data_IF_193787096055
#
_entry.id   IF_193787096055
#
_cell.length_a   1.000
_cell.length_b   1.000
_cell.length_c   1.000
_cell.angle_alpha   90.00
_cell.angle_beta   90.00
_cell.angle_gamma   90.00
#
_symmetry.space_group_name_H-M   'P 1'
#
loop_
_entity.id
_entity.type
_entity.pdbx_description
1 polymer ?
#
# COMPACT_ATOMS: atom_id res chain seq x y z
N UNK A 1 -20.86 6.31 7.44
CA UNK A 1 -21.95 5.76 7.79
C UNK A 1 -22.28 4.32 7.21
N UNK A 2 -22.98 4.40 6.27
CA UNK A 2 -23.64 3.06 5.58
C UNK A 2 -22.25 1.89 5.54
N UNK A 3 -21.11 2.27 4.94
CA UNK A 3 -20.32 1.12 4.45
C UNK A 3 -19.67 1.11 6.03
N UNK A 4 -20.00 1.67 7.19
CA UNK A 4 -19.11 1.48 8.69
C UNK A 4 -20.52 0.29 8.78
N UNK A 5 -21.39 0.17 8.75
CA UNK A 5 -22.58 -0.34 9.38
C UNK A 5 -22.59 -1.67 8.18
N UNK A 6 -22.22 -1.50 7.25
CA UNK A 6 -21.72 -2.83 6.13
C UNK A 6 -20.79 -3.45 6.78
N UNK A 7 -19.83 -3.02 6.98
CA UNK A 7 -18.62 -3.78 7.82
C UNK A 7 -18.42 -4.34 9.01
N UNK A 8 -19.67 -3.77 10.20
CA UNK A 8 -20.32 -4.50 11.05
C UNK A 8 -20.94 -5.34 10.84
N UNK A 9 -21.99 -5.66 9.96
CA UNK A 9 -22.87 -6.53 9.70
C UNK A 9 -21.79 -8.08 9.52
N UNK A 10 -21.13 -7.75 8.29
CA UNK A 10 -20.22 -8.62 8.07
C UNK A 10 -19.36 -9.21 8.78
N UNK A 11 -18.73 -8.38 10.09
CA UNK A 11 -17.82 -9.26 11.47
C UNK A 11 -19.01 -9.70 11.92
N UNK A 12 -20.57 -9.28 12.23
CA UNK A 12 -21.08 -10.24 12.81
C UNK A 12 -21.53 -11.72 12.45
N UNK A 13 -22.07 -11.64 11.32
CA UNK A 13 -21.97 -13.09 10.65
C UNK A 13 -21.02 -13.59 10.36
N UNK A 14 -19.52 -12.91 10.47
CA UNK A 14 -18.33 -14.40 10.41
C UNK A 14 -18.43 -14.89 12.03
N UNK A 15 -18.61 -13.71 12.84
CA UNK A 15 -18.49 -13.78 14.26
C UNK A 15 -19.67 -15.05 14.86
N UNK A 16 -21.19 -15.05 14.27
CA UNK A 16 -21.72 -16.06 14.14
C UNK A 16 -21.39 -17.56 13.81
N UNK A 17 -20.83 -17.32 12.63
CA UNK A 17 -20.54 -18.75 12.01
C UNK A 17 -19.25 -19.38 12.68
N UNK A 18 -18.12 -18.28 13.71
CA UNK A 18 -17.10 -18.90 13.80
C UNK A 18 -17.68 -19.54 15.48
N UNK A 19 -18.73 -18.94 15.77
CA UNK A 19 -19.29 -19.23 17.42
C UNK A 19 -19.61 -20.28 17.14
N UNK A 20 -20.69 -20.71 16.00
CA UNK A 20 -20.77 -22.12 15.71
C UNK A 20 -19.95 -23.35 15.46
N UNK A 21 -19.17 -23.27 14.89
CA UNK A 21 -17.93 -23.95 14.89
C UNK A 21 -17.46 -24.05 16.31
N UNK A 22 -17.06 -23.16 17.18
CA UNK A 22 -16.18 -23.10 18.32
C UNK A 22 -17.65 -24.22 19.58
N UNK A 23 -18.75 -23.87 19.42
CA UNK A 23 -19.66 -24.87 20.54
C UNK A 23 -20.29 -26.43 19.47
N UNK A 24 -19.26 -26.73 18.33
CA UNK A 24 -19.88 -28.06 17.65
C UNK A 24 -19.09 -28.74 18.56
N UNK A 25 -19.73 -29.82 18.87
CA UNK A 25 -19.08 -31.28 19.51
C UNK A 25 -17.51 -31.65 18.62
N UNK A 26 -17.14 -31.27 17.61
CA UNK A 26 -15.94 -31.73 16.82
C UNK A 26 -14.63 -30.89 17.23
N UNK A 27 -13.40 -31.58 17.30
CA UNK A 27 -12.26 -31.95 17.50
C UNK A 27 -12.08 -30.61 18.27
N UNK A 28 -10.92 -30.76 19.42
CA UNK A 28 -10.38 -29.78 20.05
C UNK A 28 -9.18 -28.72 19.35
N UNK A 29 -8.50 -29.00 18.16
CA UNK A 29 -8.39 -28.15 17.74
C UNK A 29 -8.81 -27.27 16.70
N UNK A 30 -10.01 -27.77 16.42
CA UNK A 30 -11.12 -26.48 15.66
C UNK A 30 -11.66 -25.57 16.97
N UNK A 31 -11.85 -26.18 17.89
CA UNK A 31 -12.11 -25.17 18.84
C UNK A 31 -11.28 -24.38 18.95
N UNK A 32 -9.71 -24.30 19.32
CA UNK A 32 -9.15 -23.43 19.35
C UNK A 32 -8.95 -22.61 18.40
N UNK A 33 -8.54 -23.17 17.11
CA UNK A 33 -8.65 -21.59 16.32
C UNK A 33 -10.33 -21.08 16.16
N UNK A 34 -11.09 -21.83 16.16
CA UNK A 34 -12.53 -20.79 16.38
C UNK A 34 -12.58 -20.02 17.21
N UNK A 35 -12.30 -20.08 18.39
CA UNK A 35 -11.81 -19.11 19.62
C UNK A 35 -10.73 -18.01 19.46
N UNK A 36 -9.62 -18.26 18.84
CA UNK A 36 -8.73 -17.26 17.77
C UNK A 36 -9.68 -16.70 17.45
N UNK A 37 -10.05 -16.94 15.87
CA UNK A 37 -11.08 -16.59 15.01
C UNK A 37 -12.20 -15.28 15.43
N UNK A 38 -12.77 -15.87 17.00
CA UNK A 38 -13.80 -15.28 17.35
C UNK A 38 -12.97 -14.18 18.21
N UNK A 39 -12.06 -13.96 18.49
CA UNK A 39 -10.92 -13.24 19.91
C UNK A 39 -10.39 -11.84 18.85
N UNK A 40 -10.18 -12.59 17.42
CA UNK A 40 -9.89 -11.16 16.07
C UNK A 40 -11.19 -10.82 15.31
N UNK A 41 -12.56 -11.34 15.89
CA UNK A 41 -13.46 -10.57 15.05
C UNK A 41 -14.49 -9.99 15.67
N UNK A 42 -14.74 -10.11 17.20
CA UNK A 42 -15.10 -9.67 18.26
C UNK A 42 -14.55 -7.61 18.25
N UNK A 43 -13.38 -7.53 18.20
CA UNK A 43 -12.72 -5.97 18.46
C UNK A 43 -12.84 -5.15 17.46
N UNK A 44 -13.64 -6.08 16.09
CA UNK A 44 -13.41 -5.58 14.30
C UNK A 44 -14.82 -5.18 14.66
N UNK A 45 -15.71 -5.43 15.09
CA UNK A 45 -17.38 -5.75 15.21
C UNK A 45 -17.41 -4.31 16.30
N UNK A 46 -16.98 -4.44 16.80
CA UNK A 46 -17.17 -3.06 17.74
C UNK A 46 -16.72 -2.07 17.53
N UNK A 47 -15.64 -1.74 17.08
CA UNK A 47 -15.29 -0.81 16.51
C UNK A 47 -15.88 -0.44 15.03
N UNK A 48 -16.42 -1.12 14.47
CA UNK A 48 -16.95 -0.95 13.19
C UNK A 48 -18.39 -0.01 13.59
N UNK A 49 -19.60 -0.87 15.04
CA UNK A 49 -20.26 -0.27 15.18
C UNK A 49 -19.53 1.20 15.91
N UNK A 50 -18.80 1.53 16.20
CA UNK A 50 -18.50 2.80 16.93
C UNK A 50 -17.88 3.80 16.05
N UNK A 51 -17.77 3.41 14.99
CA UNK A 51 -16.96 4.30 13.35
C UNK A 51 -18.51 4.70 13.14
N UNK A 52 -19.76 3.85 13.04
CA UNK A 52 -21.05 4.10 12.68
C UNK A 52 -21.25 5.41 13.82
N UNK A 53 -21.76 4.66 14.88
CA UNK A 53 -22.21 5.65 15.51
C UNK A 53 -21.61 6.95 15.80
N UNK A 54 -20.17 7.00 15.73
CA UNK A 54 -19.34 8.24 15.41
C UNK A 54 -19.78 9.17 14.46
N UNK A 55 -19.49 8.32 13.28
CA UNK A 55 -20.14 8.91 12.04
C UNK A 55 -21.94 9.29 11.88
N UNK A 56 -22.61 8.86 12.60
CA UNK A 56 -24.20 9.54 12.66
C UNK A 56 -24.26 10.88 13.78
N UNK A 57 -22.99 10.82 15.05
CA UNK A 57 -23.09 12.11 15.52
C UNK A 57 -22.41 13.08 14.91
N UNK A 58 -22.20 12.88 13.83
CA UNK A 58 -21.51 13.57 12.79
C UNK A 58 -20.09 13.86 13.34
N UNK A 59 -19.46 13.41 13.75
CA UNK A 59 -18.15 13.06 14.35
C UNK A 59 -16.63 13.74 12.94
N UNK A 60 -15.93 14.08 13.24
CA UNK A 60 -15.31 14.56 12.02
C UNK A 60 -14.79 13.29 11.55
N UNK A 61 -14.32 13.21 10.33
CA UNK A 61 -14.32 12.46 9.06
C UNK A 61 -12.87 11.69 10.00
N UNK A 62 -11.83 12.39 10.21
CA UNK A 62 -10.61 12.22 11.08
C UNK A 62 -10.88 10.91 12.07
N UNK A 63 -11.70 11.56 13.02
CA UNK A 63 -12.28 10.36 14.14
C UNK A 63 -12.52 8.65 13.44
N UNK A 64 -13.61 9.50 12.64
CA UNK A 64 -14.37 8.28 12.59
C UNK A 64 -13.20 6.74 11.29
N UNK A 65 -12.11 7.76 11.01
CA UNK A 65 -10.69 7.19 10.16
C UNK A 65 -10.08 6.59 11.21
N UNK A 66 -9.78 7.08 12.12
CA UNK A 66 -9.40 6.62 13.41
C UNK A 66 -9.59 5.65 13.78
N UNK A 67 -10.94 5.39 14.30
CA UNK A 67 -11.73 4.39 14.82
C UNK A 67 -11.24 2.91 13.94
N UNK A 68 -11.75 3.14 12.73
CA UNK A 68 -11.88 2.67 11.78
C UNK A 68 -9.93 1.43 11.06
N UNK A 69 -9.29 2.64 11.23
CA UNK A 69 -7.97 2.42 10.81
C UNK A 69 -7.16 2.05 12.63
N UNK A 70 -7.48 2.11 13.30
CA UNK A 70 -7.60 1.92 14.94
C UNK A 70 -7.64 0.83 14.99
N UNK A 71 -9.06 -0.04 14.04
CA UNK A 71 -9.50 -1.32 14.23
C UNK A 71 -8.67 -2.32 13.25
N UNK A 72 -8.44 -2.09 13.04
CA UNK A 72 -7.46 -2.80 11.26
C UNK A 72 -5.96 -3.08 11.27
N UNK A 73 -5.47 -1.71 12.52
CA UNK A 73 -4.27 -1.99 13.24
C UNK A 73 -4.26 -2.67 14.71
N UNK A 74 -4.95 -2.07 15.40
CA UNK A 74 -5.47 -2.98 16.74
C UNK A 74 -6.05 -4.37 16.69
N UNK A 75 -6.53 -4.25 15.85
CA UNK A 75 -7.75 -5.77 15.65
C UNK A 75 -7.04 -6.79 14.96
N UNK A 76 -6.11 -6.47 13.89
CA UNK A 76 -5.22 -7.51 13.17
C UNK A 76 -3.82 -7.57 13.75
N UNK A 77 -2.99 -6.24 14.22
CA UNK A 77 -1.74 -6.28 14.95
C UNK A 77 -2.19 -6.89 16.43
N UNK A 78 -3.16 -6.39 17.46
CA UNK A 78 -3.06 -6.78 18.37
C UNK A 78 -3.16 -8.37 19.07
N UNK A 79 -4.00 -9.23 18.34
CA UNK A 79 -3.94 -10.44 17.71
C UNK A 79 -2.97 -11.07 17.38
N UNK A 80 -2.87 -10.70 16.17
CA UNK A 80 -1.16 -11.15 15.69
C UNK A 80 0.10 -10.93 16.36
N UNK A 81 0.00 -9.93 17.33
CA UNK A 81 1.18 -9.66 18.44
C UNK A 81 0.90 -10.76 19.88
N UNK A 82 -0.27 -11.07 20.18
CA UNK A 82 -0.88 -11.93 20.87
C UNK A 82 -0.37 -13.22 20.86
N UNK A 83 -1.13 -13.65 19.62
CA UNK A 83 -0.44 -15.47 18.73
C UNK A 83 0.58 -15.40 18.53
N UNK A 84 1.66 -14.08 18.55
CA UNK A 84 2.99 -14.20 17.90
C UNK A 84 3.81 -14.08 19.52
N UNK A 85 3.40 -13.44 21.11
CA UNK A 85 3.83 -13.97 22.00
C UNK A 85 3.25 -15.16 22.58
N UNK A 86 2.38 -15.41 22.53
CA UNK A 86 1.60 -16.87 23.12
C UNK A 86 2.06 -18.15 22.41
N UNK A 87 1.69 -18.14 21.51
CA UNK A 87 2.19 -19.30 20.37
C UNK A 87 3.41 -19.47 20.08
N UNK A 88 4.44 -19.04 20.93
CA UNK A 88 5.81 -18.78 20.48
C UNK A 88 6.59 -20.71 21.27
N UNK A 89 5.68 -21.34 21.66
CA UNK A 89 5.90 -22.42 22.53
C UNK A 89 5.74 -23.72 21.54
N UNK A 90 4.76 -23.59 20.48
CA UNK A 90 4.15 -24.73 20.13
C UNK A 90 4.85 -24.83 18.32
N UNK A 91 5.21 -26.17 18.75
CA UNK A 91 5.93 -26.60 17.38
C UNK A 91 4.40 -26.57 16.18
N UNK A 92 5.41 -25.60 14.79
CA UNK A 92 4.02 -25.37 13.78
C UNK A 92 4.03 -26.57 12.90
N UNK A 93 3.42 -27.33 12.25
CA UNK A 93 3.08 -27.95 10.95
C UNK A 93 3.29 -27.23 9.56
N UNK A 94 4.58 -27.25 9.51
CA UNK A 94 4.91 -26.37 8.23
C UNK A 94 4.23 -26.96 6.95
N UNK A 95 3.25 -26.66 6.46
CA UNK A 95 2.69 -26.57 5.04
C UNK A 95 3.19 -25.33 4.30
N UNK A 96 3.96 -26.27 3.42
CA UNK A 96 5.00 -25.34 2.41
C UNK A 96 4.52 -24.75 1.71
N UNK A 97 4.02 -22.97 1.97
CA UNK A 97 3.80 -22.35 1.12
C UNK A 97 4.87 -22.31 -0.18
N UNK A 98 4.81 -21.85 -1.37
CA UNK A 98 4.85 -21.63 -2.55
C UNK A 98 5.63 -19.77 -2.25
N UNK A 99 6.46 -19.55 -0.96
CA UNK A 99 6.87 -18.98 -0.91
C UNK A 99 7.02 -17.82 -2.64
N UNK A 100 7.94 -18.58 -3.62
CA UNK A 100 8.21 -17.57 -4.52
C UNK A 100 7.32 -16.85 -5.23
N UNK A 101 6.22 -18.02 -5.63
CA UNK A 101 4.47 -17.53 -6.11
C UNK A 101 3.91 -16.77 -5.57
N UNK A 102 3.75 -16.75 -4.33
CA UNK A 102 3.04 -15.49 -3.43
C UNK A 102 3.64 -14.52 -3.32
N UNK A 103 5.09 -14.65 -2.88
CA UNK A 103 5.53 -12.92 -3.49
C UNK A 103 5.74 -12.44 -4.56
N UNK A 104 5.41 -13.18 -5.48
CA UNK A 104 5.53 -12.71 -6.96
C UNK A 104 4.39 -12.12 -7.28
N UNK A 105 2.71 -13.17 -6.75
CA UNK A 105 1.92 -12.51 -6.83
C UNK A 105 1.68 -11.15 -6.11
N UNK A 106 1.75 -11.06 -5.04
CA UNK A 106 2.00 -9.93 -4.17
C UNK A 106 2.97 -8.56 -5.13
N UNK A 107 3.98 -8.62 -5.41
CA UNK A 107 4.84 -7.79 -6.18
C UNK A 107 3.65 -7.40 -7.76
N UNK A 108 3.26 -8.20 -8.67
CA UNK A 108 2.16 -8.02 -9.48
C UNK A 108 0.89 -7.07 -9.01
N UNK A 109 0.55 -7.40 -7.51
CA UNK A 109 -0.42 -6.70 -7.00
C UNK A 109 -0.21 -5.15 -6.71
N UNK A 110 1.06 -4.97 -6.15
CA UNK A 110 1.36 -4.47 -5.88
C UNK A 110 1.99 -2.73 -6.97
N UNK A 111 2.43 -3.31 -8.06
CA UNK A 111 2.71 -2.61 -9.36
C UNK A 111 0.92 -2.34 -9.76
N UNK A 112 0.19 -2.78 -9.63
CA UNK A 112 -1.16 -2.56 -9.88
C UNK A 112 -2.15 -1.52 -8.91
N UNK A 113 -1.59 -1.43 -7.80
CA UNK A 113 -2.28 -0.27 -7.36
C UNK A 113 -1.26 0.75 -7.11
N UNK A 114 -0.09 0.96 -7.60
CA UNK A 114 0.73 1.79 -7.84
C UNK A 114 0.30 2.46 -9.40
N UNK A 115 0.27 1.39 -10.43
CA UNK A 115 -0.12 2.37 -11.29
C UNK A 115 -1.58 2.53 -11.32
N UNK A 116 -2.84 2.30 -10.84
CA UNK A 116 -3.77 3.20 -10.19
C UNK A 116 -3.43 4.47 -9.47
N UNK A 117 -2.80 4.28 -8.86
CA UNK A 117 -2.58 5.18 -8.64
C UNK A 117 -2.11 6.79 -9.17
N UNK A 118 -0.79 6.22 -10.09
CA UNK A 118 -0.30 6.95 -11.41
C UNK A 118 -1.24 7.75 -11.67
N UNK A 119 -2.60 6.50 -12.43
CA UNK A 119 -3.53 6.94 -13.41
C UNK A 119 -4.23 7.55 -12.94
N UNK A 120 -4.38 7.93 -11.47
CA UNK A 120 -5.46 8.83 -11.14
C UNK A 120 -4.88 9.88 -10.84
N UNK A 121 -3.61 10.18 -10.97
CA UNK A 121 -3.45 11.58 -11.46
C UNK A 121 -3.20 11.91 -12.52
N UNK A 122 -2.81 11.51 -13.68
CA UNK A 122 -2.62 11.72 -14.80
C UNK A 122 -4.20 11.61 -15.98
N UNK A 123 -5.02 11.37 -15.44
CA UNK A 123 -6.34 11.39 -15.77
C UNK A 123 -6.89 12.45 -15.21
N UNK A 124 -6.15 13.79 -14.95
CA UNK A 124 -6.72 14.94 -14.38
C UNK A 124 -5.83 15.87 -14.99
N UNK A 125 -6.48 15.73 -16.28
CA UNK A 125 -6.82 16.91 -17.30
C UNK A 125 -5.69 18.45 -17.17
N UNK A 126 -4.72 18.40 -18.02
CA UNK A 126 -3.65 19.53 -17.64
C UNK A 126 -3.99 20.83 -17.85
N UNK A 127 -4.47 21.80 -17.04
CA UNK A 127 -4.84 23.12 -17.88
C UNK A 127 -4.15 23.85 -18.27
N UNK A 128 -4.16 24.94 -19.46
CA UNK A 128 -3.38 25.56 -19.81
C UNK A 128 -2.66 26.80 -18.93
N UNK A 129 -1.91 26.23 -18.90
CA UNK A 129 -0.51 27.29 -18.88
C UNK A 129 -0.02 27.55 -17.27
N UNK A 130 -0.43 26.99 -16.20
CA UNK A 130 0.17 26.94 -14.91
C UNK A 130 1.22 26.21 -14.68
N UNK A 131 2.07 27.15 -14.15
CA UNK A 131 3.51 26.59 -13.82
C UNK A 131 3.40 25.33 -12.62
N UNK A 132 2.46 25.69 -11.63
CA UNK A 132 2.34 25.16 -10.61
C UNK A 132 2.45 24.25 -11.01
N UNK A 133 0.86 23.61 -11.95
CA UNK A 133 0.66 22.64 -11.82
C UNK A 133 1.36 21.28 -12.08
N UNK A 134 2.54 21.99 -13.01
CA UNK A 134 3.25 20.72 -13.50
C UNK A 134 4.30 20.38 -12.37
N UNK A 135 5.08 21.37 -11.41
CA UNK A 135 5.30 21.07 -10.22
C UNK A 135 5.04 20.33 -9.32
N UNK A 136 3.56 20.11 -8.86
CA UNK A 136 2.94 19.27 -8.46
C UNK A 136 2.43 17.94 -9.06
N UNK A 137 2.65 17.56 -10.37
CA UNK A 137 2.51 16.84 -10.98
C UNK A 137 3.58 15.95 -11.06
N UNK A 138 5.02 16.75 -11.70
CA UNK A 138 6.29 15.93 -11.40
C UNK A 138 6.40 15.46 -10.44
N UNK A 139 6.07 16.22 -9.16
CA UNK A 139 6.38 16.21 -7.66
C UNK A 139 5.53 14.76 -6.88
N UNK A 140 4.53 14.27 -7.57
CA UNK A 140 3.46 13.53 -7.51
C UNK A 140 4.29 12.07 -7.81
N UNK A 141 4.37 12.26 -9.03
CA UNK A 141 4.96 10.63 -9.97
C UNK A 141 6.26 10.67 -9.63
N UNK A 142 6.69 11.66 -8.98
CA UNK A 142 8.16 11.01 -8.04
C UNK A 142 7.87 10.58 -7.10
N UNK A 143 7.36 11.16 -6.26
CA UNK A 143 7.09 10.07 -4.82
C UNK A 143 6.43 8.66 -5.00
N UNK A 144 5.70 8.88 -6.23
CA UNK A 144 4.92 6.99 -6.28
C UNK A 144 6.43 6.37 -6.76
N UNK A 145 7.24 7.09 -7.96
CA UNK A 145 8.50 6.06 -8.76
C UNK A 145 9.59 5.92 -7.70
N UNK A 146 9.18 6.68 -6.14
CA UNK A 146 10.44 6.67 -5.19
C UNK A 146 10.00 5.23 -4.55
N UNK A 147 8.74 5.40 -3.89
CA UNK A 147 7.81 4.48 -3.73
C UNK A 147 7.98 2.90 -3.95
N UNK A 148 7.74 3.07 -5.48
CA UNK A 148 7.82 1.83 -6.55
C UNK A 148 9.44 1.31 -5.86
N UNK A 149 10.15 2.22 -6.15
CA UNK A 149 11.90 1.75 -6.02
C UNK A 149 12.30 1.25 -4.76
N UNK A 150 11.67 2.16 -3.73
CA UNK A 150 11.80 1.57 -2.06
C UNK A 150 11.43 0.10 -1.55
N UNK A 151 10.14 -0.18 -2.32
CA UNK A 151 9.72 -1.12 -2.29
C UNK A 151 10.12 -2.29 -2.92
N UNK A 152 10.52 -2.45 -4.40
CA UNK A 152 11.40 -3.79 -4.58
C UNK A 152 12.21 -3.65 -4.55
N UNK A 153 13.48 -2.57 -4.10
CA UNK A 153 14.61 -2.76 -3.11
C UNK A 153 14.85 -3.59 -1.61
N UNK A 154 13.67 -3.16 -1.51
CA UNK A 154 13.19 -3.87 0.09
C UNK A 154 12.69 -5.60 0.05
N UNK A 155 12.47 -6.20 -1.38
CA UNK A 155 11.87 -7.54 -1.67
C UNK A 155 13.04 -8.62 -1.40
N UNK A 156 13.15 -9.72 -0.70
CA UNK A 156 14.02 -10.43 -0.91
C UNK A 156 13.30 -11.75 -1.79
N UNK A 157 14.22 -11.16 -3.64
CA UNK A 157 13.66 -12.76 -4.35
C UNK A 157 13.61 -13.80 -4.27
N UNK A 158 14.79 -14.26 -3.56
CA UNK A 158 14.96 -15.90 -3.15
C UNK A 158 14.08 -16.93 -2.04
N UNK A 159 13.39 -17.39 -2.30
CA UNK A 159 12.07 -18.19 -1.66
C UNK A 159 12.88 -18.53 -0.45
N UNK A 160 14.33 -19.10 -0.26
CA UNK A 160 15.10 -19.28 0.98
C UNK A 160 14.79 -18.22 2.33
N UNK A 161 15.14 -16.95 1.61
CA UNK A 161 15.35 -16.03 2.51
C UNK A 161 14.61 -15.58 2.72
N UNK A 162 13.33 -15.34 2.33
CA UNK A 162 11.56 -14.62 2.13
C UNK A 162 11.00 -14.93 3.60
N UNK A 163 10.29 -14.41 4.20
CA UNK A 163 9.28 -14.25 5.38
C UNK A 163 8.59 -15.36 5.74
N UNK A 164 8.22 -15.69 4.35
CA UNK A 164 6.84 -16.54 3.81
C UNK A 164 7.63 -17.53 4.36
N UNK A 165 8.70 -18.33 3.64
CA UNK A 165 9.58 -19.37 4.07
C UNK A 165 10.51 -19.75 5.51
N UNK A 166 10.66 -18.89 6.29
CA UNK A 166 11.04 -19.00 7.35
C UNK A 166 10.42 -19.31 8.64
N UNK A 167 9.11 -18.83 8.92
CA UNK A 167 7.95 -18.79 9.17
C UNK A 167 6.75 -18.92 9.33
N UNK A 168 5.75 -19.28 9.81
CA UNK A 168 4.18 -19.57 8.77
C UNK A 168 3.83 -17.93 9.56
N UNK A 169 4.01 -17.50 11.08
CA UNK A 169 3.53 -16.12 11.62
C UNK A 169 4.27 -15.18 11.02
N UNK A 170 5.57 -15.36 10.61
CA UNK A 170 6.38 -14.39 10.06
C UNK A 170 6.11 -14.16 8.54
N UNK A 171 5.39 -14.92 7.83
CA UNK A 171 4.74 -15.36 6.55
C UNK A 171 3.26 -14.33 6.69
N UNK A 172 2.52 -14.69 7.42
CA UNK A 172 0.96 -14.52 7.92
C UNK A 172 1.34 -12.62 8.21
N UNK A 173 2.30 -12.07 9.10
CA UNK A 173 2.44 -10.88 9.62
C UNK A 173 2.64 -10.15 8.41
N UNK A 174 3.66 -11.06 7.38
CA UNK A 174 4.08 -9.80 6.12
C UNK A 174 3.18 -9.86 5.27
N UNK A 175 1.88 -10.36 5.34
CA UNK A 175 0.63 -10.62 4.10
C UNK A 175 -0.11 -9.32 4.90
N UNK A 176 0.03 -9.13 6.08
CA UNK A 176 -0.94 -8.31 6.44
C UNK A 176 -0.59 -7.18 6.40
N UNK A 177 0.96 -6.49 6.47
CA UNK A 177 1.84 -5.37 6.40
C UNK A 177 1.60 -5.24 4.58
N UNK A 178 1.48 -6.07 3.96
CA UNK A 178 1.10 -5.86 2.69
C UNK A 178 0.14 -5.67 2.06
N UNK A 179 -1.10 -6.15 2.87
CA UNK A 179 -2.34 -5.43 2.64
C UNK A 179 -2.19 -3.82 2.71
N UNK A 180 -2.41 -3.77 4.21
CA UNK A 180 -2.05 -2.40 4.78
C UNK A 180 -1.47 -1.39 4.01
N UNK A 181 -0.42 -1.96 3.50
CA UNK A 181 0.73 -1.24 2.83
C UNK A 181 -0.06 -0.60 1.09
N UNK A 182 -0.55 -1.80 0.62
CA UNK A 182 -1.37 -2.10 -0.97
C UNK A 182 -2.89 -0.21 -1.10
N UNK A 183 -3.62 -0.67 0.57
CA UNK A 183 -4.15 0.49 1.29
C UNK A 183 -3.68 1.87 1.00
N UNK A 184 -2.51 1.67 1.62
CA UNK A 184 -1.94 3.08 1.45
C UNK A 184 -1.48 3.59 0.53
N UNK A 185 -0.86 2.94 -0.61
CA UNK A 185 -0.65 3.35 -1.96
C UNK A 185 -1.98 4.19 -2.63
N UNK A 186 -3.08 3.32 -2.54
CA UNK A 186 -4.27 3.52 -3.49
C UNK A 186 -4.64 5.06 -2.74
N UNK A 187 -4.80 5.09 -1.03
CA UNK A 187 -5.08 6.33 -0.28
C UNK A 187 -4.50 8.00 -0.99
N UNK A 188 -2.67 7.33 -1.26
CA UNK A 188 -1.73 8.53 -1.52
C UNK A 188 -2.20 8.65 -2.86
N UNK A 189 -2.85 7.70 -4.07
CA UNK A 189 -2.97 7.73 -5.36
C UNK A 189 -4.41 9.53 -5.18
N UNK A 190 -5.07 8.95 -4.57
CA UNK A 190 -6.47 9.81 -4.18
C UNK A 190 -6.03 11.02 -3.13
N UNK A 191 -5.21 11.14 -2.52
CA UNK A 191 -4.68 12.00 -2.02
C UNK A 191 -4.18 13.22 -2.96
N UNK A 192 -3.00 12.54 -4.01
CA UNK A 192 -2.74 13.32 -5.05
C UNK A 192 -3.37 14.03 -5.66
N UNK A 193 -4.24 13.18 -6.66
CA UNK A 193 -5.29 13.39 -7.19
C UNK A 193 -5.93 14.79 -6.55
N UNK A 194 -6.45 14.39 -5.27
CA UNK A 194 -7.36 15.88 -4.74
C UNK A 194 -6.30 16.65 -4.29
N UNK A 195 -5.34 16.61 -4.18
CA UNK A 195 -4.00 18.08 -4.21
C UNK A 195 -4.04 18.68 -5.21
N UNK A 196 -3.85 17.87 -6.45
CA UNK A 196 -3.95 18.63 -7.89
C UNK A 196 -5.09 19.59 -8.31
N UNK A 197 -6.06 18.53 -8.09
CA UNK A 197 -7.50 19.09 -8.44
C UNK A 197 -8.21 20.49 -7.51
N UNK A 198 -6.99 20.76 -6.56
CA UNK A 198 -7.32 22.13 -6.04
C UNK A 198 -6.60 22.77 -6.85
N UNK A 199 -5.79 22.49 -7.09
CA UNK A 199 -4.35 23.14 -7.76
C UNK A 199 -5.12 24.15 -9.02
N UNK A 200 -5.68 23.26 -9.59
CA UNK A 200 -6.69 23.23 -11.21
C UNK A 200 -7.67 23.85 -10.69
N UNK A 201 -8.31 24.10 -9.03
CA UNK A 201 -9.60 24.92 -9.20
C UNK A 201 -9.43 25.97 -8.91
N UNK A 202 -8.01 26.25 -8.43
CA UNK A 202 -7.37 28.15 -8.26
C UNK A 202 -7.09 28.61 -9.46
N UNK A 203 -6.62 27.69 -9.99
CA UNK A 203 -6.15 28.63 -11.70
C UNK A 203 -7.26 28.95 -12.32
N UNK A 204 -8.69 27.99 -12.39
CA UNK A 204 -9.75 28.10 -13.48
C UNK A 204 -10.47 29.52 -13.07
N UNK A 205 -10.74 30.51 -13.09
CA UNK A 205 -11.98 31.54 -12.74
C UNK A 205 -13.24 31.12 -12.62
N UNK A 206 -13.94 31.14 -11.71
CA UNK A 206 -15.34 30.40 -11.05
C UNK A 206 -16.52 29.73 -12.17
N UNK A 207 -16.41 29.33 -13.50
CA UNK A 207 -17.04 28.59 -14.18
C UNK A 207 -16.99 27.33 -13.22
N UNK A 208 -15.75 26.84 -13.16
CA UNK A 208 -15.90 25.25 -12.77
C UNK A 208 -15.87 24.80 -11.73
N UNK A 209 -15.92 25.57 -10.65
CA UNK A 209 -16.55 25.12 -9.57
C UNK A 209 -18.00 24.49 -9.85
N UNK A 210 -18.81 24.78 -10.33
CA UNK A 210 -19.82 24.00 -10.52
C UNK A 210 -19.63 22.70 -11.24
N UNK A 211 -19.30 22.31 -11.10
CA UNK A 211 -18.81 20.64 -11.85
C UNK A 211 -18.96 19.52 -10.56
N UNK A 212 -17.92 20.15 -9.48
CA UNK A 212 -18.10 19.04 -8.25
C UNK A 212 -19.11 19.67 -7.23
N UNK A 213 -19.41 21.07 -6.92
CA UNK A 213 -20.55 20.85 -6.14
C UNK A 213 -21.85 21.65 -6.59
N UNK A 214 -23.32 20.16 -6.67
CA UNK A 214 -24.69 21.16 -6.21
C UNK A 214 -24.87 20.90 -8.10
N UNK A 215 -25.49 20.13 -8.69
CA UNK A 215 -26.70 20.36 -9.38
C UNK A 215 -28.10 19.83 -8.52
N UNK A 216 -28.35 21.64 -7.14
CA UNK A 216 -29.11 21.93 -6.35
C UNK A 216 -29.83 23.03 -6.98
N UNK A 217 -31.30 22.13 -7.48
CA UNK A 217 -32.41 23.18 -8.23
C UNK A 217 -32.69 24.58 -8.60
N UNK A 218 -31.73 25.39 -8.12
CA UNK A 218 -32.11 27.21 -8.51
C UNK A 218 -33.82 27.35 -8.97
N UNK A 219 -34.74 26.83 -7.74
CA UNK A 219 -35.73 27.54 -8.15
C UNK A 219 -35.95 28.89 -7.75
N UNK A 220 -35.44 29.91 -9.63
CA UNK A 220 -35.54 30.85 -9.67
C UNK A 220 -37.30 31.78 -8.65
N UNK A 221 -36.99 32.74 -7.90
CA UNK A 221 -38.11 33.69 -7.45
C UNK A 221 -37.15 34.90 -7.76
N UNK A 222 -37.74 36.19 -8.77
CA UNK A 222 -37.26 36.79 -9.10
C UNK A 222 -37.96 37.99 -8.28
N UNK A 223 -36.65 38.53 -7.34
CA UNK A 223 -37.63 39.99 -6.44
C UNK A 223 -36.27 40.26 -5.81
N UNK A 224 -36.13 41.58 -7.14
CA UNK A 224 -35.87 43.26 -6.87
C UNK A 224 -34.55 42.94 -5.59
N UNK A 225 -33.55 43.79 -6.21
CA UNK A 225 -32.73 45.20 -5.78
C UNK A 225 -33.16 45.51 -4.71
N UNK A 226 -32.36 45.50 -3.58
CA UNK A 226 -31.80 46.33 -2.30
C UNK A 226 -29.58 45.90 -2.23
N UNK A 227 -29.33 46.86 -1.80
CA UNK A 227 -27.94 47.22 -1.66
C UNK A 227 -27.44 46.16 -0.59
N UNK A 228 -26.95 44.99 -0.90
CA UNK A 228 -26.50 44.17 0.03
C UNK A 228 -24.78 44.02 -0.17
N UNK A 229 -23.90 44.82 0.71
CA UNK A 229 -22.64 45.07 0.61
C UNK A 229 -22.49 43.27 1.60
N UNK A 230 -22.50 42.27 0.66
CA UNK A 230 -22.09 41.22 1.31
C UNK A 230 -20.53 40.89 1.40
N UNK A 231 -20.52 40.77 2.41
CA UNK A 231 -18.80 40.98 3.16
C UNK A 231 -18.53 39.60 2.69
N UNK A 232 -17.71 39.46 1.42
CA UNK A 232 -17.19 38.16 0.76
C UNK A 232 -16.20 37.28 1.28
N UNK A 233 -16.09 37.59 2.51
CA UNK A 233 -14.62 37.01 3.13
C UNK A 233 -15.20 35.03 3.69
N UNK A 234 -16.12 35.25 3.68
CA UNK A 234 -16.26 33.46 4.22
C UNK A 234 -15.90 32.48 3.56
N UNK A 235 -15.79 32.85 2.15
CA UNK A 235 -15.37 31.75 1.19
C UNK A 235 -13.89 31.18 1.35
N UNK A 236 -13.21 32.19 1.95
CA UNK A 236 -11.88 31.93 1.93
C UNK A 236 -11.43 30.52 3.00
N UNK A 237 -12.48 30.66 4.27
CA UNK A 237 -12.18 29.85 5.47
C UNK A 237 -12.47 27.89 5.23
N UNK A 238 -13.48 28.30 4.19
CA UNK A 238 -14.38 26.82 3.53
C UNK A 238 -12.66 26.16 3.00
N UNK A 239 -12.23 26.40 1.82
CA UNK A 239 -10.93 26.35 1.49
C UNK A 239 -10.03 25.47 2.17
N UNK A 240 -9.48 26.41 3.08
CA UNK A 240 -8.19 25.76 3.90
C UNK A 240 -8.85 24.41 4.53
N UNK A 241 -10.28 24.59 5.04
CA UNK A 241 -10.30 23.52 6.04
C UNK A 241 -9.88 22.24 5.07
N UNK A 242 -10.86 21.84 3.60
CA UNK A 242 -10.22 20.68 3.01
C UNK A 242 -9.14 20.44 2.52
N UNK A 243 -8.33 21.33 2.32
CA UNK A 243 -6.73 21.49 2.11
C UNK A 243 -6.04 20.95 2.77
N UNK A 244 -6.22 21.12 4.40
CA UNK A 244 -5.83 20.41 5.42
C UNK A 244 -6.10 19.03 5.59
N UNK A 245 -7.31 18.72 5.21
CA UNK A 245 -7.59 17.02 5.33
C UNK A 245 -7.07 16.52 4.08
N UNK A 246 -6.83 17.02 2.78
CA UNK A 246 -6.12 16.16 1.83
C UNK A 246 -4.87 16.01 2.49
N UNK A 247 -3.69 17.17 2.86
CA UNK A 247 -2.65 16.94 3.31
C UNK A 247 -2.48 15.89 4.73
N UNK A 248 -3.39 15.58 5.55
CA UNK A 248 -3.45 14.77 6.77
C UNK A 248 -3.45 13.39 6.12
N UNK A 249 -4.44 13.46 5.17
CA UNK A 249 -4.33 12.03 4.06
C UNK A 249 -3.61 11.66 3.62
N UNK A 250 -2.65 12.60 2.94
CA UNK A 250 -1.09 12.60 2.16
C UNK A 250 -0.36 11.98 3.26
N UNK A 251 0.48 13.05 4.00
CA UNK A 251 1.26 12.92 5.58
C UNK A 251 0.63 11.33 5.66
N UNK A 252 -0.17 10.98 6.26
CA UNK A 252 -0.95 9.65 6.78
C UNK A 252 -0.75 8.19 5.99
N UNK A 253 -1.11 8.41 4.59
CA UNK A 253 -0.55 7.65 3.62
C UNK A 253 0.61 7.18 3.54
N UNK A 254 1.91 7.75 3.39
CA UNK A 254 3.39 7.89 3.37
C UNK A 254 3.78 7.17 4.58
N UNK A 255 2.91 8.19 6.00
CA UNK A 255 3.74 6.88 6.99
C UNK A 255 3.25 5.99 7.31
N UNK A 256 2.46 5.10 7.20
CA UNK A 256 1.70 3.99 6.83
C UNK A 256 2.74 3.44 5.94
N UNK A 257 3.02 3.73 4.63
CA UNK A 257 3.59 2.73 3.80
C UNK A 257 5.39 2.68 3.88
N UNK A 258 5.76 3.98 4.70
CA UNK A 258 7.14 3.58 5.37
C UNK A 258 6.85 2.44 6.70
N UNK A 259 6.04 2.47 7.12
CA UNK A 259 6.16 2.00 8.61
C UNK A 259 5.68 0.10 8.20
N UNK A 260 5.18 0.32 7.10
CA UNK A 260 4.87 -1.44 6.88
C UNK A 260 5.91 -1.87 5.77
N UNK A 261 6.84 -1.05 4.87
CA UNK A 261 7.73 -1.25 4.30
C UNK A 261 9.35 -2.03 5.53
N UNK A 262 9.21 -1.15 6.62
CA UNK A 262 10.21 -1.30 7.16
C UNK A 262 9.82 -2.53 8.33
N UNK A 263 8.61 -2.90 8.76
CA UNK A 263 7.92 -4.11 9.10
C UNK A 263 8.13 -5.18 8.15
N UNK A 264 7.72 -5.01 7.10
CA UNK A 264 8.03 -6.14 5.80
C UNK A 264 9.87 -6.12 5.91
N UNK A 265 10.63 -5.31 5.99
CA UNK A 265 11.82 -5.74 6.06
C UNK A 265 12.66 -6.66 6.76
N UNK A 266 12.02 -5.86 8.14
CA UNK A 266 12.46 -6.65 9.43
C UNK A 266 11.89 -8.10 9.60
N UNK A 267 10.57 -8.34 8.95
CA UNK A 267 10.01 -9.59 8.62
C UNK A 267 10.86 -10.32 8.47
N UNK A 268 11.52 -9.66 6.51
CA UNK A 268 12.56 -10.86 5.91
C UNK A 268 14.32 -10.98 6.32
N UNK A 269 14.76 -10.00 7.03
CA UNK A 269 15.80 -10.29 8.03
C UNK A 269 15.54 -11.43 9.18
N UNK A 270 14.26 -11.43 9.93
CA UNK A 270 13.84 -11.95 10.62
C UNK A 270 14.49 -11.39 11.93
N UNK A 271 13.32 -11.17 12.82
CA UNK A 271 13.88 -10.36 14.35
C UNK A 271 15.11 -10.71 15.11
N UNK A 272 15.25 -12.13 15.26
CA UNK A 272 16.52 -12.40 15.70
C UNK A 272 17.87 -11.97 15.29
N UNK A 273 17.88 -12.37 13.42
CA UNK A 273 19.47 -11.84 12.76
C UNK A 273 19.17 -10.44 13.09
N UNK A 274 18.18 -9.27 12.72
CA UNK A 274 18.20 -8.36 13.05
C UNK A 274 18.74 -7.65 14.32
N UNK A 275 17.84 -8.57 15.63
CA UNK A 275 18.86 -7.93 16.61
C UNK A 275 20.42 -8.37 17.07
N UNK A 276 20.63 -9.73 16.52
CA UNK A 276 22.47 -9.82 16.51
C UNK A 276 22.96 -9.03 15.45
N UNK A 277 22.49 -8.41 14.47
CA UNK A 277 23.44 -7.79 13.56
C UNK A 277 22.93 -6.35 13.94
N UNK A 278 21.94 -5.64 14.58
CA UNK A 278 21.90 -4.76 15.42
C UNK A 278 22.82 -4.52 16.99
N UNK A 279 23.12 -6.02 17.61
CA UNK A 279 23.89 -5.84 18.59
C UNK A 279 25.31 -5.87 18.30
N UNK A 280 25.63 -6.16 17.18
CA UNK A 280 26.77 -6.22 16.39
C UNK A 280 27.26 -4.97 15.93
N UNK A 281 26.75 -4.09 15.35
CA UNK A 281 26.89 -2.54 15.03
C UNK A 281 27.62 -1.80 15.97
N UNK A 282 28.27 -0.87 15.54
CA UNK A 282 28.47 -0.01 17.14
C UNK A 282 27.16 0.99 16.83
N UNK A 283 27.28 1.16 18.17
CA UNK A 283 26.11 2.13 18.83
C UNK A 283 25.54 2.87 18.21
N UNK A 284 26.29 3.48 18.06
CA UNK A 284 26.24 5.24 17.13
C UNK A 284 25.61 5.11 15.26
N UNK A 285 25.88 3.84 14.64
CA UNK A 285 25.52 3.67 13.58
C UNK A 285 23.85 3.48 13.83
N UNK A 286 23.45 2.50 14.38
CA UNK A 286 22.41 1.79 14.64
C UNK A 286 21.37 3.34 15.63
N UNK A 287 21.74 4.27 16.21
CA UNK A 287 20.94 5.31 16.48
C UNK A 287 21.08 6.27 15.58
N UNK A 288 21.82 6.22 14.66
CA UNK A 288 21.66 7.15 13.13
C UNK A 288 20.74 6.81 11.96
N UNK A 289 20.44 5.43 12.11
CA UNK A 289 19.27 4.54 10.92
C UNK A 289 18.48 4.82 11.97
N UNK A 290 18.22 4.40 12.83
CA UNK A 290 16.82 4.51 13.54
C UNK A 290 16.27 5.36 13.80
N UNK A 291 17.23 6.66 14.21
CA UNK A 291 16.79 7.76 14.33
C UNK A 291 16.37 8.55 13.40
N UNK A 292 17.21 8.08 12.23
CA UNK A 292 16.96 8.61 10.39
C UNK A 292 15.45 8.45 10.17
N UNK A 293 15.24 7.32 10.41
CA UNK A 293 13.61 6.85 10.36
C UNK A 293 12.96 7.42 10.52
N UNK A 294 12.82 7.38 12.37
CA UNK A 294 11.77 7.89 13.24
C UNK A 294 11.13 9.43 13.20
N UNK A 295 13.12 10.17 12.97
CA UNK A 295 12.66 11.34 12.02
C UNK A 295 12.13 12.05 11.15
N UNK A 296 12.87 10.71 10.16
CA UNK A 296 11.61 11.06 8.82
C UNK A 296 10.00 10.70 8.87
N UNK A 297 9.78 9.73 9.80
CA UNK A 297 8.75 9.70 10.20
C UNK A 297 7.69 10.53 10.72
N UNK A 298 8.52 11.25 11.86
CA UNK A 298 7.67 12.20 12.70
C UNK A 298 7.81 13.27 11.55
N UNK A 299 8.63 14.08 10.91
CA UNK A 299 8.34 14.98 10.07
C UNK A 299 7.37 14.77 8.83
N UNK A 300 7.01 13.31 8.81
CA UNK A 300 5.95 13.20 7.79
C UNK A 300 4.68 13.18 8.41
N UNK A 301 4.59 12.90 9.46
CA UNK A 301 3.42 12.84 10.35
C UNK A 301 3.08 14.81 11.02
N UNK A 302 4.11 15.26 11.07
CA UNK A 302 3.74 16.76 11.92
C UNK A 302 3.96 17.49 10.51
N UNK A 303 3.77 17.23 9.52
CA UNK A 303 3.85 18.15 8.00
C UNK A 303 2.71 18.65 7.82
N UNK A 304 1.13 18.21 8.21
CA UNK A 304 -0.16 19.24 8.38
C UNK A 304 -0.13 20.28 9.20
N UNK A 305 0.86 20.16 10.82
CA UNK A 305 0.77 20.94 11.53
C UNK A 305 1.49 21.93 10.59
N UNK A 306 2.40 21.95 10.32
CA UNK A 306 3.15 22.86 9.71
C UNK A 306 2.63 24.00 8.01
N UNK A 307 2.05 23.29 7.78
CA UNK A 307 1.20 23.79 6.73
C UNK A 307 0.65 24.24 6.42
N UNK A 308 -0.23 24.79 7.77
CA UNK A 308 -0.81 26.30 8.13
C UNK A 308 -0.42 27.55 7.10
N UNK A 309 1.06 27.75 6.81
CA UNK A 309 1.39 28.97 7.22
C UNK A 309 2.46 28.60 5.38
N UNK A 310 2.09 27.04 4.82
CA UNK A 310 3.24 26.87 3.35
C UNK A 310 1.94 26.30 2.15
N UNK A 311 2.81 26.99 1.23
CA UNK A 311 1.81 26.39 0.31
C UNK A 311 1.74 25.10 -0.24
N UNK A 312 0.94 24.27 -0.75
CA UNK A 312 0.56 22.99 -0.87
C UNK A 312 1.68 21.92 -2.05
N UNK A 313 1.84 22.98 -3.04
CA UNK A 313 3.65 22.25 -3.76
C UNK A 313 4.59 22.24 -2.97
N UNK A 314 5.30 23.06 -1.83
CA UNK A 314 6.17 23.62 -1.18
C UNK A 314 6.29 22.35 -0.24
N UNK A 315 5.16 21.65 0.11
CA UNK A 315 5.06 20.42 0.94
C UNK A 315 5.38 19.55 0.09
N UNK A 316 4.51 19.56 -0.81
CA UNK A 316 4.95 17.87 -2.09
C UNK A 316 6.20 18.04 -2.19
N UNK A 317 6.64 19.40 -2.69
CA UNK A 317 8.58 19.08 -2.59
C UNK A 317 8.91 18.54 -1.50
N UNK A 318 9.06 18.73 -0.41
CA UNK A 318 9.66 18.39 1.38
C UNK A 318 9.32 16.68 1.13
N UNK A 319 8.06 16.51 1.28
CA UNK A 319 7.38 15.30 0.73
C UNK A 319 8.28 14.18 -0.39
N UNK A 320 8.70 14.61 -1.37
CA UNK A 320 9.45 14.16 -2.68
C UNK A 320 10.80 13.86 -1.91
N UNK A 321 11.25 14.85 -1.47
CA UNK A 321 12.52 15.16 -0.96
C UNK A 321 12.74 14.11 0.20
N UNK A 322 11.88 14.18 1.20
CA UNK A 322 11.92 13.46 1.85
C UNK A 322 12.04 11.83 1.80
N UNK A 323 11.24 11.43 0.81
CA UNK A 323 11.00 10.35 0.21
C UNK A 323 11.94 9.74 -0.43
N UNK A 324 12.61 10.64 -1.66
CA UNK A 324 14.48 9.86 -1.87
C UNK A 324 15.32 10.30 -0.80
N UNK A 325 15.10 10.71 0.48
CA UNK A 325 16.42 10.76 1.69
C UNK A 325 16.11 9.39 1.82
N UNK A 326 14.82 8.88 1.44
CA UNK A 326 14.14 7.58 2.44
C UNK A 326 14.92 6.18 1.45
N UNK A 327 15.08 6.62 0.55
CA UNK A 327 15.40 6.02 -0.69
C UNK A 327 16.67 5.29 -0.38
N UNK A 328 17.48 6.70 -0.40
CA UNK A 328 18.79 6.36 -0.22
C UNK A 328 18.97 6.22 0.84
N UNK A 329 18.61 6.12 1.90
CA UNK A 329 19.14 5.44 3.52
C UNK A 329 18.73 3.94 3.32
N UNK A 330 17.76 3.68 2.34
CA UNK A 330 17.37 1.61 2.31
C UNK A 330 18.14 1.51 1.50
N UNK A 331 18.88 2.36 -0.14
CA UNK A 331 19.89 1.54 -0.97
C UNK A 331 21.21 1.72 -0.11
N UNK A 332 21.43 2.55 0.84
CA UNK A 332 22.61 2.48 1.73
C UNK A 332 22.78 1.63 2.99
N UNK A 333 22.06 0.76 3.51
CA UNK A 333 21.53 -0.11 4.55
C UNK A 333 21.73 -1.61 3.39
N UNK A 334 21.12 -2.00 2.67
CA UNK A 334 21.32 -2.90 1.39
C UNK A 334 22.51 -3.18 1.35
N UNK A 335 23.48 -1.99 0.48
CA UNK A 335 25.04 -1.95 0.18
C UNK A 335 25.69 -2.52 1.50
N UNK A 336 25.23 -1.85 2.37
CA UNK A 336 26.07 -2.64 3.62
C UNK A 336 25.95 -3.92 4.21
N UNK A 337 24.30 -4.65 4.06
CA UNK A 337 24.14 -6.07 4.29
C UNK A 337 25.23 -6.86 3.03
N UNK A 338 25.03 -6.15 2.12
CA UNK A 338 26.12 -7.11 0.72
C UNK A 338 27.33 -7.27 1.03
N UNK A 339 27.90 -5.86 1.26
CA UNK A 339 29.45 -6.21 1.68
C UNK A 339 29.96 -7.18 2.66
N UNK A 340 29.04 -6.89 3.58
CA UNK A 340 29.45 -8.40 4.96
C UNK A 340 28.76 -9.46 4.60
N UNK A 341 28.28 -9.80 3.65
CA UNK A 341 27.66 -11.13 3.40
C UNK A 341 28.78 -11.79 2.49
N UNK A 342 29.24 -10.81 1.32
CA UNK A 342 30.75 -11.18 0.71
C UNK A 342 32.14 -11.19 1.52
N UNK A 343 32.32 -10.48 2.48
CA UNK A 343 33.25 -10.71 3.88
C UNK A 343 33.10 -11.75 4.24
N UNK A 344 32.12 -12.28 4.99
CA UNK A 344 31.96 -13.86 5.60
C UNK A 344 31.89 -14.44 4.86
N UNK A 345 31.69 -14.75 3.35
CA UNK A 345 32.03 -15.55 2.41
C UNK A 345 33.65 -15.92 2.05
N UNK A 346 34.49 -14.87 2.17
CA UNK A 346 35.62 -15.01 1.74
C UNK A 346 36.39 -15.13 2.93
N UNK A 347 36.26 -14.40 4.18
CA UNK A 347 36.73 -15.03 5.83
C UNK A 347 36.95 -16.66 6.03
N UNK A 348 35.66 -16.92 5.61
CA UNK A 348 35.27 -18.61 5.69
C UNK A 348 35.97 -19.59 4.74
N UNK A 349 36.54 -19.20 3.85
CA UNK A 349 36.66 -19.65 2.59
C UNK A 349 38.07 -20.62 2.90
N UNK A 350 39.27 -20.94 3.82
CA UNK A 350 40.04 -21.47 4.01
C UNK A 350 40.46 -22.65 5.24
N UNK A 351 38.94 -23.01 5.37
CA UNK A 351 38.92 -24.48 5.96
C UNK A 351 37.76 -25.40 5.86
N UNK A 352 37.84 -26.26 4.54
CA UNK A 352 37.33 -27.50 4.29
C UNK A 352 35.94 -27.14 3.87
N UNK A 353 35.68 -27.14 2.71
CA UNK A 353 34.28 -27.42 2.36
C UNK A 353 34.23 -27.64 1.13
N UNK A 354 34.69 -28.70 0.11
CA UNK A 354 34.55 -28.83 -1.40
C UNK A 354 32.78 -28.98 -1.82
N UNK A 355 31.74 -28.60 -1.19
CA UNK A 355 30.31 -29.41 -0.99
C UNK A 355 29.69 -28.12 -1.64
N UNK A 356 29.73 -26.79 -1.20
CA UNK A 356 28.68 -25.82 -1.21
C UNK A 356 28.53 -24.60 -1.97
N UNK A 357 29.42 -24.24 -3.15
CA UNK A 357 29.65 -23.43 -3.54
C UNK A 357 28.94 -22.62 -4.57
N UNK A 358 27.41 -23.26 -5.21
CA UNK A 358 26.40 -23.16 -6.63
C UNK A 358 25.48 -21.88 -6.55
N UNK A 359 25.13 -22.11 -5.57
CA UNK A 359 24.51 -20.35 -4.94
C UNK A 359 24.64 -18.96 -4.78
N UNK A 360 25.53 -19.05 -4.88
CA UNK A 360 26.20 -17.60 -4.65
C UNK A 360 26.36 -16.91 -5.93
N UNK A 361 26.45 -17.72 -7.11
CA UNK A 361 26.46 -16.75 -8.20
C UNK A 361 25.59 -16.84 -9.07
N UNK A 362 24.19 -17.48 -8.81
CA UNK A 362 22.94 -17.17 -9.20
C UNK A 362 22.97 -15.46 -8.83
N UNK A 363 22.64 -15.03 -7.62
CA UNK A 363 22.11 -13.69 -7.26
C UNK A 363 22.03 -12.66 -8.23
N UNK A 364 24.06 -12.41 -8.37
CA UNK A 364 24.27 -11.42 -8.66
C UNK A 364 23.79 -11.45 -10.53
N UNK A 365 23.82 -12.57 -11.43
CA UNK A 365 23.25 -12.70 -12.31
C UNK A 365 21.77 -12.23 -12.97
N UNK A 366 21.17 -12.43 -12.02
CA UNK A 366 19.21 -12.19 -11.93
C UNK A 366 19.20 -10.69 -11.61
N UNK A 367 19.68 -10.33 -11.07
CA UNK A 367 19.54 -8.49 -10.86
C UNK A 367 19.73 -7.89 -12.00
N UNK A 368 21.38 -8.35 -12.75
CA UNK A 368 21.99 -7.90 -13.77
C UNK A 368 21.55 -8.29 -15.04
N UNK A 369 20.20 -9.45 -15.50
CA UNK A 369 19.81 -9.90 -16.42
C UNK A 369 18.14 -9.22 -16.35
N UNK A 370 17.53 -9.14 -15.06
CA UNK A 370 16.27 -7.86 -14.60
C UNK A 370 16.62 -7.00 -14.78
N UNK A 371 17.30 -5.43 -14.52
CA UNK A 371 17.75 -4.65 -15.38
C UNK A 371 18.23 -4.18 -16.27
N UNK A 372 18.46 -5.46 -16.82
CA UNK A 372 18.94 -5.29 -18.84
C UNK A 372 17.55 -5.71 -19.42
N UNK A 373 16.86 -6.38 -18.87
CA UNK A 373 15.17 -7.05 -19.45
C UNK A 373 14.46 -5.62 -19.21
N UNK A 374 14.29 -5.22 -18.17
CA UNK A 374 13.90 -3.56 -18.13
C UNK A 374 13.94 -2.65 -18.62
N UNK A 375 15.25 -2.18 -18.71
CA UNK A 375 16.13 -1.19 -19.65
C UNK A 375 15.71 -1.60 -21.05
N UNK A 376 15.55 -3.08 -21.50
CA UNK A 376 14.89 -3.31 -23.02
C UNK A 376 13.49 -3.25 -23.19
N UNK A 377 12.58 -3.18 -21.83
CA UNK A 377 11.27 -3.10 -22.28
C UNK A 377 11.10 -2.04 -22.59
N UNK A 378 11.98 -0.45 -22.15
CA UNK A 378 11.55 1.22 -21.97
C UNK A 378 12.28 1.32 -23.23
N UNK A 379 13.14 0.94 -24.11
CA UNK A 379 13.50 1.10 -25.00
C UNK A 379 12.45 0.53 -26.36
N UNK A 380 12.09 -0.60 -26.56
CA UNK A 380 11.45 -1.72 -27.59
C UNK A 380 10.46 -0.53 -28.14
N UNK A 381 10.70 0.25 -28.79
CA UNK A 381 9.20 0.50 -30.05
C UNK A 381 9.17 -0.42 -31.25
N UNK A 382 8.21 -1.66 -30.05
CA UNK A 382 8.06 -2.54 -31.59
C UNK A 382 7.44 -2.24 -32.70
N UNK A 383 8.20 -2.20 -34.20
CA UNK A 383 7.02 -1.71 -35.40
C UNK A 383 6.16 -2.49 -35.67
N UNK A 384 4.96 -1.70 -35.98
CA UNK A 384 3.74 -2.21 -36.06
C UNK A 384 3.43 -3.28 -37.00
N UNK A 385 3.55 -4.39 -36.88
CA UNK A 385 2.91 -5.52 -37.94
C UNK A 385 2.04 -5.20 -39.03
N UNK A 386 3.34 -4.53 -40.36
CA UNK A 386 2.08 -4.17 -41.64
C UNK A 386 1.59 -6.02 -41.96
N UNK A 387 0.49 -5.76 -41.87
CA UNK A 387 -0.78 -7.23 -42.29
C UNK A 387 -0.54 -7.15 -43.56
N UNK A 388 0.21 -8.56 -43.76
CA UNK A 388 0.89 -9.30 -44.41
C UNK A 388 -0.84 -9.95 -45.69
N UNK A 389 -1.51 -9.10 -46.65
CA UNK A 389 -2.10 -9.87 -47.40
C UNK A 389 -1.92 -11.22 -47.53
N UNK A 390 -2.85 -12.14 -47.07
CA UNK A 390 -3.42 -13.65 -47.76
C UNK A 390 -3.94 -13.71 -48.31
N UNK A 391 -3.99 -14.41 -50.10
CA UNK A 391 -4.80 -14.72 -50.84
C UNK A 391 -5.71 -15.85 -50.54
N UNK A 392 -7.23 -15.60 -50.96
CA UNK A 392 -7.80 -16.39 -50.78
C UNK A 392 -7.41 -18.09 -51.89
N UNK A 393 -7.99 -19.10 -51.28
CA UNK A 393 -7.86 -20.40 -51.96
C UNK A 393 -8.41 -21.70 -50.88
N UNK A 394 -9.22 -22.21 -51.59
CA UNK A 394 -9.97 -23.45 -51.35
C UNK A 394 -10.43 -24.56 -50.74
N UNK A 395 -11.19 -24.47 -50.10
CA UNK A 395 -12.31 -25.62 -49.72
C UNK A 395 -11.76 -27.36 -49.79
N UNK A 396 -11.93 -27.97 -48.89
CA UNK A 396 -12.38 -29.20 -48.50
C UNK A 396 -12.85 -29.59 -47.75
N UNK A 397 -14.33 -30.29 -48.04
CA UNK A 397 -14.71 -30.84 -46.45
C UNK A 397 -14.88 -31.88 -45.90
N UNK A 398 -14.53 -32.12 -44.62
CA UNK A 398 -14.81 -33.45 -44.19
C UNK A 398 -15.38 -33.45 -42.50
N UNK A 399 -16.31 -34.05 -42.72
CA UNK A 399 -17.04 -34.58 -41.10
C UNK A 399 -16.53 -34.73 -39.87
N UNK A 400 -16.67 -34.61 -38.63
CA UNK A 400 -16.45 -34.82 -37.73
C UNK A 400 -17.83 -34.86 -36.89
N UNK A 401 -18.88 -35.78 -36.56
CA UNK A 401 -20.06 -36.38 -35.63
C UNK A 401 -20.09 -35.98 -34.44
N UNK A 402 -20.61 -34.60 -33.79
CA UNK A 402 -20.78 -34.92 -32.71
C UNK A 402 -22.02 -34.90 -32.34
N UNK A 403 -22.84 -36.27 -32.20
CA UNK A 403 -24.50 -35.71 -31.47
C UNK A 403 -24.40 -35.48 -29.90
N UNK A 404 -25.22 -34.70 -29.40
CA UNK A 404 -26.08 -34.83 -28.43
C UNK A 404 -25.51 -34.64 -26.83
N UNK A 405 -25.81 -33.89 -25.82
CA UNK A 405 -27.59 -33.46 -26.17
C UNK A 405 -27.62 -33.17 -24.52
N UNK A 406 -28.16 -32.00 -24.04
CA UNK A 406 -29.10 -31.39 -23.47
C UNK A 406 -29.19 -31.11 -21.75
N UNK A 407 -29.73 -30.15 -21.26
CA UNK A 407 -30.54 -29.70 -20.18
C UNK A 407 -29.43 -29.09 -18.94
N UNK A 408 -29.88 -28.36 -17.83
CA UNK A 408 -30.30 -27.50 -18.05
C UNK A 408 -31.10 -28.18 -16.23
N UNK A 409 -31.07 -27.06 -15.62
CA UNK A 409 -31.96 -26.38 -14.81
C UNK A 409 -31.81 -25.42 -13.40
N UNK A 410 -32.41 -24.24 -13.21
CA UNK A 410 -32.70 -23.65 -12.48
C UNK A 410 -32.54 -24.31 -10.87
N UNK A 411 -31.88 -23.37 -9.96
CA UNK A 411 -32.05 -23.17 -8.58
C UNK A 411 -31.41 -21.73 -7.99
#
# INVERSE_FOLDING_TARGET
>A
FGFCISMAINSLILLVEKAELYFSPRCKEIKLQAFSDILHIVPKFGCFLAAAIAANYEAPFSTVMWIVFGQEVFGELLPAAMTFMFCCGCGEIFIAWHAEHIAHRYGEWIMLMLGESILSVILLGAPHAESYYYVCFTSSILIAQMLQLVHFSSEEFDACDHALSRKLRAGKFWMYCMSVYSAALITLGVSLKLMLSNVVCEAGDDDHRRILGASYDDHGDDHNDADDHYDDDDGSHFCKGIEMNILYLLSFSLAIQYTSLWISITLHEGLQKYFTHFFQHSTVTILYIMGSKVVILSLTLCLPWYASEWYAHDILILMAVLTIIQGFIQSHENMIVHLRQKSMSESGGSRNLGGIRKNSFYKKHKLNNWLASFSKSMTQDDPIPTQKKTDKGSVSTTNVVVQNSIAGAEL
#
